data_IF_317198446991
#
_entry.id   IF_317198446991
#
_cell.length_a   1.000
_cell.length_b   1.000
_cell.length_c   1.000
_cell.angle_alpha   90.00
_cell.angle_beta   90.00
_cell.angle_gamma   90.00
#
_symmetry.space_group_name_H-M   'P 1'
#
loop_
_entity.id
_entity.type
_entity.pdbx_description
1 polymer ?
#
# COMPACT_ATOMS: atom_id res chain seq x y z
N UNK A 1 -29.71 -14.02 -7.32
CA UNK A 1 -29.30 -12.67 -6.89
C UNK A 1 -28.29 -11.98 -7.94
N UNK A 2 -28.85 -11.43 -8.54
CA UNK A 2 -28.03 -10.97 -9.99
C UNK A 2 -26.56 -10.68 -9.77
N UNK A 3 -25.69 -10.89 -11.20
CA UNK A 3 -24.42 -11.37 -10.62
C UNK A 3 -23.60 -9.45 -10.95
N UNK A 4 -24.38 -8.44 -10.98
CA UNK A 4 -24.36 -6.98 -10.57
C UNK A 4 -24.20 -6.26 -9.21
N UNK A 5 -25.33 -7.07 -8.79
CA UNK A 5 -25.46 -6.90 -7.66
C UNK A 5 -24.47 -7.53 -6.80
N UNK A 6 -23.60 -8.36 -6.61
CA UNK A 6 -22.76 -9.11 -6.43
C UNK A 6 -21.41 -8.12 -6.34
N UNK A 7 -21.40 -7.89 -7.89
CA UNK A 7 -20.06 -6.65 -7.78
C UNK A 7 -19.86 -5.30 -7.07
N UNK A 8 -21.24 -4.96 -7.50
CA UNK A 8 -21.48 -3.63 -6.40
C UNK A 8 -21.62 -3.34 -5.52
N UNK A 9 -21.78 -4.93 -4.66
CA UNK A 9 -21.78 -4.99 -2.96
C UNK A 9 -20.37 -5.06 -2.76
N UNK A 10 -19.13 -6.06 -3.84
CA UNK A 10 -18.06 -5.88 -3.48
C UNK A 10 -16.82 -5.11 -3.19
N UNK A 11 -17.62 -3.87 -4.26
CA UNK A 11 -16.61 -2.25 -4.87
C UNK A 11 -17.23 -1.71 -3.47
N UNK A 12 -18.51 -1.75 -3.61
CA UNK A 12 -19.17 -0.98 -2.38
C UNK A 12 -18.61 -1.03 -0.36
N UNK A 13 -18.39 -2.33 -0.08
CA UNK A 13 -18.08 -2.21 0.99
C UNK A 13 -16.70 -1.68 1.69
N UNK A 14 -15.80 -1.96 0.48
CA UNK A 14 -13.99 -0.96 1.28
C UNK A 14 -14.49 0.30 0.84
N UNK A 15 -14.88 0.64 0.39
CA UNK A 15 -15.38 2.11 -0.06
C UNK A 15 -16.35 2.64 1.13
N UNK A 16 -17.13 2.34 1.19
CA UNK A 16 -18.10 2.79 2.70
C UNK A 16 -16.97 2.70 3.79
N UNK A 17 -16.27 1.29 3.83
CA UNK A 17 -15.14 0.93 5.24
C UNK A 17 -14.14 2.53 4.91
N UNK A 18 -13.68 2.95 3.94
CA UNK A 18 -12.78 4.26 4.04
C UNK A 18 -13.40 5.24 4.11
N UNK A 19 -14.73 5.78 3.64
CA UNK A 19 -15.51 6.59 4.07
C UNK A 19 -15.98 6.66 5.25
N UNK A 20 -16.43 5.88 6.21
CA UNK A 20 -16.60 5.65 7.16
C UNK A 20 -15.29 5.88 8.31
N UNK A 21 -14.30 5.38 7.81
CA UNK A 21 -12.63 5.39 8.39
C UNK A 21 -12.38 6.67 8.83
N UNK A 22 -12.37 7.64 7.38
CA UNK A 22 -12.14 9.07 6.91
C UNK A 22 -12.90 9.79 8.19
N UNK A 23 -14.93 9.66 8.14
CA UNK A 23 -15.59 10.23 9.13
C UNK A 23 -15.30 10.56 10.51
N UNK A 24 -14.78 8.90 11.18
CA UNK A 24 -14.16 8.89 12.50
C UNK A 24 -13.47 9.73 12.89
N UNK A 25 -12.36 9.96 12.06
CA UNK A 25 -11.39 11.05 12.22
C UNK A 25 -12.04 12.55 12.92
N UNK A 26 -13.24 12.45 12.59
CA UNK A 26 -13.22 13.79 12.70
C UNK A 26 -14.06 13.99 14.22
N UNK A 27 -14.49 12.74 14.58
CA UNK A 27 -15.18 12.52 16.00
C UNK A 27 -13.74 12.32 16.84
N UNK A 28 -12.99 12.11 16.40
CA UNK A 28 -11.69 11.90 17.37
C UNK A 28 -10.22 12.77 17.27
N UNK A 29 -10.64 13.88 16.61
CA UNK A 29 -9.86 14.76 15.95
C UNK A 29 -9.62 15.34 17.82
N UNK A 30 -8.46 15.66 18.18
CA UNK A 30 -7.85 16.13 19.32
C UNK A 30 -7.29 15.09 20.24
N UNK A 31 -7.69 13.41 20.36
CA UNK A 31 -7.31 12.83 21.74
C UNK A 31 -6.29 11.95 20.91
N UNK A 32 -5.75 11.55 19.29
CA UNK A 32 -5.51 10.34 18.97
C UNK A 32 -3.93 10.85 19.28
N UNK A 33 -3.61 9.88 20.62
CA UNK A 33 -2.12 9.75 20.97
C UNK A 33 -1.17 9.34 19.31
N UNK A 34 -0.10 9.65 19.43
CA UNK A 34 0.50 8.95 18.42
C UNK A 34 0.80 7.53 18.11
N UNK A 35 1.44 6.66 19.55
CA UNK A 35 0.88 5.39 19.53
C UNK A 35 0.01 4.69 18.71
N UNK A 36 -1.24 5.35 19.25
CA UNK A 36 -2.87 4.91 18.25
C UNK A 36 -2.65 4.99 16.97
N UNK A 37 -2.39 6.19 16.52
CA UNK A 37 -1.84 6.46 14.97
C UNK A 37 -0.83 5.27 14.15
N UNK A 38 0.53 4.77 15.12
CA UNK A 38 1.53 4.02 14.85
C UNK A 38 0.54 2.98 14.98
N UNK A 39 -0.08 2.49 16.08
CA UNK A 39 -1.01 1.03 15.83
C UNK A 39 -2.05 0.63 14.96
N UNK A 40 -2.79 1.89 14.56
CA UNK A 40 -3.74 1.29 13.05
C UNK A 40 -3.07 1.81 11.62
N UNK A 41 -2.21 2.43 11.85
CA UNK A 41 -0.96 2.04 10.55
C UNK A 41 -0.41 0.95 10.18
N UNK A 42 0.07 0.88 11.54
CA UNK A 42 0.67 -0.90 11.32
C UNK A 42 -0.11 -1.75 10.57
N UNK A 43 -1.49 -1.95 11.74
CA UNK A 43 -2.34 -2.56 11.31
C UNK A 43 -2.83 -2.85 9.74
N UNK A 44 -2.85 -1.38 9.15
CA UNK A 44 -3.22 -1.02 8.24
C UNK A 44 -2.65 -1.71 7.00
N UNK A 45 -1.08 -1.80 7.19
CA UNK A 45 -0.06 -2.64 6.28
C UNK A 45 -0.15 -3.76 6.70
N UNK A 46 -0.53 -4.22 8.17
CA UNK A 46 -0.19 -5.90 8.26
C UNK A 46 -1.54 -6.65 7.58
N UNK A 47 -2.64 -6.10 7.31
CA UNK A 47 -3.84 -6.64 6.41
C UNK A 47 -3.47 -6.48 5.59
N UNK A 48 -3.00 -5.67 4.78
CA UNK A 48 -2.99 -5.60 3.39
C UNK A 48 -2.03 -6.60 2.99
N UNK A 49 -0.69 -6.68 3.67
CA UNK A 49 0.70 -7.66 3.47
C UNK A 49 -0.29 -9.68 3.70
N UNK A 50 -1.05 -9.12 4.92
CA UNK A 50 -1.50 -11.07 4.55
C UNK A 50 -2.88 -11.38 3.41
N UNK A 51 -3.84 -10.16 3.59
CA UNK A 51 -4.76 -10.33 1.91
C UNK A 51 -3.09 -11.34 0.97
N UNK A 52 -2.24 -10.21 0.52
CA UNK A 52 -1.34 -10.22 -0.53
C UNK A 52 -0.95 -11.77 -1.02
N UNK A 53 -0.37 -12.43 0.83
CA UNK A 53 0.09 -13.72 0.82
C UNK A 53 -1.10 -14.90 0.49
N UNK A 54 -1.84 -14.61 1.71
CA UNK A 54 -2.77 -15.98 1.42
C UNK A 54 -3.98 -15.67 0.06
N UNK A 55 -4.19 -14.34 -0.23
CA UNK A 55 -5.35 -14.37 -1.63
C UNK A 55 -4.88 -14.13 -2.71
N UNK A 56 -3.25 -14.13 -2.81
CA UNK A 56 -2.58 -13.22 -4.40
C UNK A 56 -1.95 -14.72 -4.51
N UNK A 57 -0.62 -14.88 -3.70
CA UNK A 57 0.10 -15.84 -3.68
C UNK A 57 0.10 -16.82 -3.92
N UNK A 58 -0.73 -17.26 -2.60
CA UNK A 58 -1.08 -18.86 -2.23
C UNK A 58 -1.71 -19.20 -3.99
N UNK A 59 -2.92 -19.00 -4.04
CA UNK A 59 -3.70 -18.91 -5.27
C UNK A 59 -2.77 -19.10 -6.62
N UNK A 60 -2.30 -18.03 -7.19
CA UNK A 60 -1.06 -17.85 -7.95
C UNK A 60 0.23 -19.21 -8.11
N UNK A 61 0.61 -19.40 -7.21
CA UNK A 61 1.17 -20.46 -7.27
C UNK A 61 0.11 -21.94 -7.43
N UNK A 62 -0.72 -22.26 -6.97
CA UNK A 62 -1.51 -23.50 -7.48
C UNK A 62 -2.67 -23.40 -8.91
N UNK A 63 -2.57 -21.76 -9.41
CA UNK A 63 -2.85 -21.80 -10.81
C UNK A 63 -1.36 -22.65 -11.87
N UNK A 64 -0.28 -22.03 -11.18
CA UNK A 64 0.93 -22.13 -12.14
C UNK A 64 1.42 -23.57 -12.00
N UNK A 65 1.05 -24.73 -11.21
CA UNK A 65 0.68 -25.77 -11.08
C UNK A 65 0.05 -26.38 -12.15
N UNK A 66 -1.16 -26.31 -12.10
CA UNK A 66 -1.85 -26.59 -13.28
C UNK A 66 -1.66 -26.14 -14.78
N UNK A 67 -0.35 -25.33 -14.65
CA UNK A 67 0.16 -24.91 -16.10
C UNK A 67 1.33 -25.78 -16.47
N UNK A 68 1.80 -26.54 -15.67
CA UNK A 68 3.22 -27.40 -15.73
C UNK A 68 4.63 -26.41 -15.35
N UNK A 69 4.45 -25.55 -15.12
CA UNK A 69 5.34 -24.46 -15.11
C UNK A 69 6.03 -24.04 -13.29
N UNK A 70 6.99 -24.19 -13.44
CA UNK A 70 7.95 -23.75 -12.32
C UNK A 70 7.27 -23.38 -11.71
N UNK A 71 6.55 -24.04 -10.30
CA UNK A 71 5.10 -23.30 -9.30
C UNK A 71 5.74 -21.96 -8.47
N UNK A 72 6.87 -21.96 -8.37
CA UNK A 72 7.69 -20.24 -7.64
C UNK A 72 7.75 -19.27 -8.57
N UNK A 73 8.03 -19.46 -10.06
CA UNK A 73 8.84 -18.35 -10.74
C UNK A 73 7.89 -17.46 -11.03
N UNK A 74 6.60 -17.69 -11.74
CA UNK A 74 6.11 -16.91 -12.46
C UNK A 74 5.26 -16.13 -10.92
N UNK A 75 4.87 -16.49 -9.99
CA UNK A 75 4.92 -15.79 -8.65
C UNK A 75 5.77 -14.91 -8.19
N UNK A 76 6.96 -15.17 -8.33
CA UNK A 76 8.00 -14.16 -8.01
C UNK A 76 8.55 -13.14 -8.60
N UNK A 77 8.44 -13.64 -10.03
CA UNK A 77 8.69 -12.63 -11.31
C UNK A 77 7.41 -11.86 -11.39
N UNK A 78 6.39 -12.30 -10.90
CA UNK A 78 5.34 -11.06 -10.62
C UNK A 78 5.46 -10.11 -9.68
N UNK A 79 5.67 -10.52 -8.50
CA UNK A 79 5.64 -9.71 -7.81
C UNK A 79 7.23 -8.79 -7.06
N UNK A 80 8.31 -9.16 -7.89
CA UNK A 80 9.38 -8.61 -7.97
C UNK A 80 9.31 -7.40 -8.86
N UNK A 81 8.57 -7.48 -10.20
CA UNK A 81 7.94 -6.65 -11.27
C UNK A 81 7.14 -5.94 -10.93
N UNK A 82 6.18 -6.00 -9.85
CA UNK A 82 5.23 -5.20 -9.09
C UNK A 82 5.59 -4.21 -8.62
N UNK A 83 6.94 -4.89 -7.35
CA UNK A 83 7.77 -3.69 -6.71
C UNK A 83 8.41 -3.02 -7.62
N UNK A 84 8.88 -3.38 -8.20
CA UNK A 84 9.56 -2.69 -9.45
C UNK A 84 9.06 -1.25 -10.16
N UNK A 85 7.56 -1.79 -10.39
CA UNK A 85 6.61 -1.27 -11.12
C UNK A 85 6.59 0.55 -10.48
N UNK A 86 6.20 -0.17 -8.80
CA UNK A 86 5.95 1.07 -7.53
C UNK A 86 6.68 1.46 -7.71
N UNK A 87 8.43 1.16 -7.77
CA UNK A 87 9.78 2.20 -7.33
C UNK A 87 9.65 2.71 -8.50
N UNK A 88 9.17 2.63 -9.83
CA UNK A 88 9.13 3.61 -10.86
C UNK A 88 8.48 4.87 -10.84
N UNK A 89 7.03 3.98 -10.67
CA UNK A 89 6.19 5.05 -10.37
C UNK A 89 6.08 6.48 -9.05
N UNK A 90 6.82 5.69 -7.97
CA UNK A 90 7.54 6.24 -7.09
C UNK A 90 8.77 7.54 -7.30
N UNK A 91 9.73 7.07 -8.43
CA UNK A 91 10.71 7.89 -9.01
C UNK A 91 10.03 9.08 -10.17
N UNK A 92 9.03 8.58 -10.80
CA UNK A 92 8.72 9.30 -11.77
C UNK A 92 8.00 10.43 -11.07
N UNK A 93 7.02 10.56 -10.26
CA UNK A 93 6.36 11.01 -9.09
C UNK A 93 6.83 12.06 -8.61
N UNK A 94 7.39 12.80 -8.90
CA UNK A 94 8.31 13.89 -7.77
C UNK A 94 7.66 14.66 -6.66
N UNK A 95 7.85 13.35 -5.61
CA UNK A 95 6.70 14.33 -4.77
C UNK A 95 6.26 15.38 -4.18
N UNK A 96 5.21 16.10 -4.51
CA UNK A 96 5.58 17.66 -3.82
C UNK A 96 5.47 17.26 -2.72
N UNK A 97 6.75 17.85 -2.04
CA UNK A 97 6.47 18.35 -0.45
C UNK A 97 5.66 19.78 -0.36
N UNK A 98 4.48 19.26 0.49
CA UNK A 98 3.60 20.64 0.88
C UNK A 98 4.25 21.37 2.13
N UNK A 99 5.56 21.70 1.52
CA UNK A 99 6.01 23.08 2.06
C UNK A 99 7.27 22.92 2.23
N UNK A 100 7.99 22.72 0.92
CA UNK A 100 9.48 23.35 0.64
C UNK A 100 9.47 23.80 -0.69
N UNK A 101 10.27 24.92 -0.45
CA UNK A 101 10.42 25.76 -2.17
C UNK A 101 11.39 24.61 -3.36
N UNK A 102 11.35 23.25 -2.79
CA UNK A 102 12.40 22.49 -4.08
C UNK A 102 11.65 21.36 -3.61
N UNK A 103 11.67 21.09 -4.66
CA UNK A 103 11.35 19.40 -5.29
C UNK A 103 12.53 18.69 -4.86
N UNK A 104 11.92 17.39 -3.72
CA UNK A 104 13.56 16.80 -3.62
C UNK A 104 13.87 15.93 -4.84
N UNK A 105 14.16 16.01 -5.66
CA UNK A 105 15.01 15.65 -6.32
C UNK A 105 16.65 15.80 -6.19
N UNK A 106 16.83 15.15 -4.74
CA UNK A 106 18.25 15.00 -4.41
C UNK A 106 18.79 13.18 -4.63
N UNK A 107 19.27 13.30 -6.01
CA UNK A 107 19.69 11.69 -5.60
C UNK A 107 21.12 11.03 -4.92
N UNK A 108 20.81 10.06 -4.05
CA UNK A 108 21.17 9.77 -2.89
C UNK A 108 22.58 9.46 -3.11
N UNK A 109 23.40 11.30 -2.71
CA UNK A 109 24.91 11.05 -2.76
C UNK A 109 25.26 12.46 -2.22
N UNK A 110 24.25 13.48 -1.36
CA UNK A 110 24.35 14.72 -0.64
C UNK A 110 24.96 14.33 1.06
N UNK A 111 25.92 14.39 1.00
CA UNK A 111 26.23 14.06 2.50
C UNK A 111 26.11 15.25 3.17
N UNK A 112 25.11 16.10 3.32
CA UNK A 112 24.69 17.15 4.64
C UNK A 112 23.89 16.48 5.30
N UNK A 113 24.42 16.57 6.56
CA UNK A 113 23.84 15.81 8.12
C UNK A 113 22.79 17.02 8.69
N UNK A 114 22.58 17.93 8.23
CA UNK A 114 21.53 18.77 8.90
C UNK A 114 20.11 18.37 8.41
N UNK A 115 19.85 17.45 7.80
CA UNK A 115 18.70 16.83 7.34
C UNK A 115 18.09 15.69 7.96
N UNK A 116 18.58 15.60 8.88
CA UNK A 116 18.27 13.94 9.90
C UNK A 116 17.29 14.70 11.33
N UNK A 117 17.52 15.98 11.33
CA UNK A 117 17.35 16.13 12.83
C UNK A 117 16.21 17.52 12.80
N UNK A 118 15.17 17.68 12.59
CA UNK A 118 14.53 18.40 12.77
C UNK A 118 12.82 17.70 12.44
N UNK A 119 12.49 16.97 14.08
CA UNK A 119 11.22 16.84 14.61
C UNK A 119 10.39 15.49 13.51
#
# INVERSE_FOLDING_TARGET
MSDHVKIILGILIPFAGTALGAAAVYFVRGALNERVQKLLLGFASGVMVAASMFSLILPAIAMAEEQGVVKWVPALVGFLAGIGFLLLLDMLIPHLHLGADAPEAAPRGSRNPRCCFSR
#
